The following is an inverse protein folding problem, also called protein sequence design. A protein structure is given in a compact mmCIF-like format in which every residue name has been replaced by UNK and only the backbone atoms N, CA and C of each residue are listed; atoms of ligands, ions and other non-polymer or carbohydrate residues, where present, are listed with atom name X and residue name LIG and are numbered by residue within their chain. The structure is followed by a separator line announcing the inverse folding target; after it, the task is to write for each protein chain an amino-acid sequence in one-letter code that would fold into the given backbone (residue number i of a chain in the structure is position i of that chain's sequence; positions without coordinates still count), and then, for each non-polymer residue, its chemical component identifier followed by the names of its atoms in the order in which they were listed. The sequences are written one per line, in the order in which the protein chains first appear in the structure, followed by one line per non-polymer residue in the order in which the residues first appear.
data_IF_947840282847
#
_entry.id   IF_947840282847
#
_cell.length_a   1.000
_cell.length_b   1.000
_cell.length_c   1.000
_cell.angle_alpha   90.00
_cell.angle_beta   90.00
_cell.angle_gamma   90.00
#
_symmetry.space_group_name_H-M   'P 1'
#
loop_
_entity.id
_entity.type
_entity.pdbx_description
1 polymer ?
#
# COMPACT_ATOMS: atom_id res chain seq x y z
N UNK A 1 56.64 22.92 40.57
CA UNK A 1 57.33 24.08 39.71
C UNK A 1 56.80 25.35 40.90
N UNK A 2 58.16 25.97 41.52
CA UNK A 2 57.14 27.23 42.46
C UNK A 2 56.54 28.66 41.69
N UNK A 3 55.17 28.48 42.46
CA UNK A 3 54.45 29.18 41.42
C UNK A 3 54.96 30.68 41.74
N UNK A 4 55.20 31.53 41.74
CA UNK A 4 56.20 32.98 42.00
C UNK A 4 55.11 33.69 42.10
N UNK A 5 54.97 34.55 43.08
CA UNK A 5 54.03 35.27 43.71
C UNK A 5 53.42 36.70 42.79
N UNK A 6 54.61 36.95 42.50
CA UNK A 6 54.53 38.14 40.95
C UNK A 6 53.21 37.60 39.76
N UNK A 7 53.40 36.00 39.30
CA UNK A 7 52.46 35.56 38.35
C UNK A 7 50.90 35.24 38.86
N UNK A 8 50.97 34.86 40.47
CA UNK A 8 49.97 34.91 40.97
C UNK A 8 48.94 36.33 41.01
N UNK A 9 49.69 37.47 41.43
CA UNK A 9 48.90 38.88 41.04
C UNK A 9 48.58 39.29 39.47
N UNK A 10 49.43 38.76 39.07
CA UNK A 10 49.07 38.93 37.38
C UNK A 10 47.92 37.75 37.28
N UNK A 11 47.73 37.07 37.82
CA UNK A 11 46.55 36.41 36.97
C UNK A 11 45.26 36.61 37.76
N UNK A 12 45.06 37.43 38.91
CA UNK A 12 44.58 37.76 39.62
C UNK A 12 43.84 39.24 39.25
N UNK A 13 44.89 40.21 38.65
CA UNK A 13 44.70 41.40 37.88
C UNK A 13 43.92 40.86 36.55
N UNK A 14 44.51 39.51 35.92
CA UNK A 14 43.34 39.16 34.86
C UNK A 14 41.89 39.06 34.86
N UNK A 15 41.99 38.43 36.06
CA UNK A 15 40.06 37.93 36.57
C UNK A 15 39.47 38.52 37.20
N UNK A 16 40.20 39.71 37.74
CA UNK A 16 39.25 41.02 38.16
C UNK A 16 38.73 41.74 36.89
N UNK A 17 39.80 42.09 36.00
CA UNK A 17 39.57 42.47 34.30
C UNK A 17 38.51 41.88 33.79
N UNK A 18 38.57 40.28 33.55
CA UNK A 18 37.37 39.23 33.04
C UNK A 18 36.10 39.50 34.16
N UNK A 19 35.63 39.28 35.79
CA UNK A 19 34.97 40.01 36.74
C UNK A 19 34.02 41.24 36.05
N UNK A 20 35.05 41.92 36.10
CA UNK A 20 34.59 43.39 35.48
C UNK A 20 33.69 43.70 33.83
N UNK A 21 34.29 42.80 33.20
CA UNK A 21 34.08 42.81 31.69
C UNK A 21 32.37 42.23 31.73
N UNK A 22 32.52 40.66 32.80
CA UNK A 22 31.30 39.85 32.62
C UNK A 22 30.02 41.04 33.38
N UNK A 23 30.70 41.36 34.38
CA UNK A 23 29.52 42.15 35.47
C UNK A 23 29.09 43.77 34.22
N UNK A 24 29.45 44.07 33.36
CA UNK A 24 29.34 44.75 32.42
C UNK A 24 28.26 44.47 31.31
N UNK A 25 28.85 43.31 30.60
CA UNK A 25 27.91 42.00 30.14
C UNK A 25 26.44 41.89 30.62
N UNK A 26 26.22 41.64 32.11
CA UNK A 26 25.63 41.15 32.64
C UNK A 26 24.25 42.59 32.83
N UNK A 27 24.71 43.61 33.10
CA UNK A 27 24.14 44.83 33.46
C UNK A 27 23.40 45.23 31.85
N UNK A 28 24.75 45.12 30.38
CA UNK A 28 23.88 45.56 29.28
C UNK A 28 22.72 43.75 28.91
N UNK A 29 22.80 42.96 29.41
CA UNK A 29 21.73 42.05 28.92
C UNK A 29 20.61 42.49 29.87
N UNK A 30 20.34 42.91 30.97
CA UNK A 30 19.41 42.53 31.95
C UNK A 30 18.69 44.24 31.43
N UNK A 31 19.62 45.32 30.60
CA UNK A 31 18.93 46.76 30.36
C UNK A 31 18.14 46.00 29.11
N UNK A 32 19.04 44.87 28.08
CA UNK A 32 17.90 44.96 27.09
C UNK A 32 16.64 44.05 27.18
N UNK A 33 16.36 42.95 28.28
CA UNK A 33 15.64 42.19 28.41
C UNK A 33 14.47 43.21 29.11
N UNK A 34 15.34 44.40 30.20
CA UNK A 34 13.76 45.43 30.34
C UNK A 34 13.16 45.95 29.46
N UNK A 35 14.07 46.60 28.31
CA UNK A 35 13.83 46.98 27.53
C UNK A 35 13.02 46.34 26.51
N UNK A 36 12.92 45.07 26.37
CA UNK A 36 12.34 44.22 25.60
C UNK A 36 10.79 43.93 26.39
N UNK A 37 11.05 43.73 27.86
CA UNK A 37 9.79 43.76 28.45
C UNK A 37 8.48 44.65 28.37
N UNK A 38 9.50 46.01 28.21
CA UNK A 38 8.20 47.40 28.34
C UNK A 38 7.89 47.73 26.86
N UNK A 39 8.60 47.00 25.88
CA UNK A 39 8.15 47.28 24.59
C UNK A 39 7.10 46.13 24.28
N UNK A 40 7.05 44.46 25.24
CA UNK A 40 6.10 43.83 25.00
C UNK A 40 4.65 44.35 25.43
N UNK A 41 5.15 45.01 26.59
CA UNK A 41 3.57 46.28 27.21
C UNK A 41 3.25 47.20 26.29
N UNK A 42 3.50 47.93 25.60
CA UNK A 42 2.91 48.57 24.29
C UNK A 42 2.72 48.69 23.06
N UNK A 43 3.06 46.94 22.69
CA UNK A 43 2.48 46.53 21.25
C UNK A 43 0.57 46.73 21.94
N UNK A 44 -0.14 47.61 20.94
CA UNK A 44 -1.57 47.19 20.76
C UNK A 44 -1.85 45.64 19.96
N UNK A 45 -2.48 45.15 21.35
CA UNK A 45 -3.24 44.09 21.10
C UNK A 45 -3.92 44.20 19.79
N UNK A 46 -3.79 43.45 19.07
CA UNK A 46 -4.98 43.27 17.61
C UNK A 46 -5.38 41.94 18.06
N UNK A 47 -7.38 42.17 18.31
CA UNK A 47 -8.26 43.11 18.54
C UNK A 47 -9.13 43.02 19.78
N UNK A 48 -9.10 44.40 20.86
CA UNK A 48 -10.19 43.99 21.75
C UNK A 48 -11.24 44.82 21.15
N UNK A 49 -12.46 44.31 20.34
CA UNK A 49 -13.89 44.49 20.06
C UNK A 49 -14.46 43.14 19.95
N UNK A 50 -15.36 43.13 20.86
CA UNK A 50 -16.39 42.19 20.94
C UNK A 50 -16.78 41.91 19.39
N UNK A 51 -16.53 42.32 18.13
CA UNK A 51 -17.16 42.35 17.24
C UNK A 51 -15.96 41.20 16.43
N UNK A 52 -14.46 41.51 16.42
CA UNK A 52 -13.78 40.70 16.29
C UNK A 52 -13.66 39.53 16.68
N UNK A 53 -13.69 39.39 18.22
CA UNK A 53 -14.29 38.11 18.86
C UNK A 53 -15.05 37.07 17.92
N UNK A 54 -16.59 38.02 17.42
CA UNK A 54 -17.61 37.36 17.52
C UNK A 54 -17.49 36.82 15.51
N UNK A 55 -16.58 37.49 15.03
CA UNK A 55 -16.03 37.20 14.09
C UNK A 55 -15.59 35.85 13.50
N UNK A 56 -14.04 36.08 14.94
CA UNK A 56 -13.66 34.69 14.87
C UNK A 56 -13.88 33.52 15.49
N UNK A 57 -14.92 33.77 16.17
CA UNK A 57 -15.94 32.30 16.72
C UNK A 57 -16.60 31.80 15.47
N UNK A 58 -17.21 32.70 14.40
CA UNK A 58 -18.23 32.55 13.40
C UNK A 58 -17.19 31.75 12.50
N UNK A 59 -16.03 32.24 12.40
CA UNK A 59 -15.41 31.66 11.31
C UNK A 59 -14.70 30.09 11.58
N UNK A 60 -14.37 29.73 12.99
CA UNK A 60 -14.05 28.43 13.51
C UNK A 60 -15.17 27.68 13.57
N UNK A 61 -16.19 28.06 13.33
CA UNK A 61 -18.02 27.28 13.64
C UNK A 61 -17.97 26.70 12.26
N UNK A 62 -17.98 27.56 11.20
CA UNK A 62 -18.01 27.40 10.08
C UNK A 62 -17.21 26.54 9.55
N UNK A 63 -15.33 26.33 10.05
CA UNK A 63 -14.53 25.60 9.82
C UNK A 63 -14.41 23.53 10.60
N UNK A 64 -15.20 23.97 11.59
CA UNK A 64 -15.77 23.12 12.28
C UNK A 64 -16.63 22.55 11.70
N UNK A 65 -18.20 23.13 11.21
CA UNK A 65 -18.82 22.12 10.24
C UNK A 65 -18.03 21.46 8.96
N UNK A 66 -17.56 22.70 8.56
CA UNK A 66 -16.21 21.69 7.03
C UNK A 66 -15.51 20.32 7.28
N UNK A 67 -15.11 20.48 8.17
CA UNK A 67 -13.99 19.44 9.16
C UNK A 67 -15.24 18.21 9.63
N UNK A 68 -16.41 18.55 10.19
CA UNK A 68 -17.59 17.54 10.63
C UNK A 68 -18.00 17.05 9.12
N UNK A 69 -18.59 17.63 7.78
CA UNK A 69 -18.94 17.26 6.73
C UNK A 69 -17.51 16.50 6.10
N UNK A 70 -16.49 17.01 6.02
CA UNK A 70 -15.14 15.66 5.49
C UNK A 70 -15.29 14.54 5.74
N UNK A 71 -15.08 14.76 7.53
CA UNK A 71 -15.03 13.66 7.70
C UNK A 71 -16.49 12.64 7.75
N UNK A 72 -17.27 13.20 7.53
CA UNK A 72 -18.75 12.01 7.46
C UNK A 72 -18.64 11.87 5.74
N UNK A 73 -18.32 12.55 4.81
CA UNK A 73 -17.82 12.13 3.70
C UNK A 73 -16.91 10.86 3.62
N UNK A 74 -15.46 11.35 4.49
CA UNK A 74 -14.33 10.14 4.50
C UNK A 74 -15.20 8.86 4.83
N UNK A 75 -15.86 8.39 5.67
CA UNK A 75 -16.93 7.47 6.55
C UNK A 75 -17.46 6.79 5.56
N UNK A 76 -18.18 7.40 4.85
CA UNK A 76 -18.72 6.84 3.65
C UNK A 76 -18.08 6.00 2.33
N UNK A 77 -16.74 6.95 2.16
CA UNK A 77 -15.91 6.86 1.39
C UNK A 77 -15.51 5.21 1.67
N UNK A 78 -15.24 5.46 3.02
CA UNK A 78 -14.64 4.31 3.89
C UNK A 78 -15.71 2.77 3.96
N UNK A 79 -16.73 2.93 3.79
CA UNK A 79 -17.75 2.18 4.25
C UNK A 79 -18.30 1.76 2.50
N UNK A 80 -18.31 2.89 1.87
CA UNK A 80 -18.12 1.96 0.12
C UNK A 80 -16.68 1.16 -0.38
N UNK A 81 -15.77 1.38 0.03
CA UNK A 81 -14.15 0.56 -0.44
C UNK A 81 -14.64 -0.77 0.27
N UNK A 82 -15.20 -0.96 1.88
CA UNK A 82 -15.36 -1.59 2.16
C UNK A 82 -16.22 -2.70 1.52
N UNK A 83 -17.24 -2.06 1.45
CA UNK A 83 -18.28 -2.74 0.55
C UNK A 83 -17.88 -3.39 -0.80
N UNK A 84 -17.08 -2.86 -1.71
CA UNK A 84 -16.45 -3.16 -2.78
C UNK A 84 -15.60 -4.18 -2.33
N UNK A 85 -14.75 -4.33 -1.50
CA UNK A 85 -13.39 -5.38 -1.19
C UNK A 85 -14.49 -6.35 -0.80
N UNK A 86 -15.52 -6.88 0.04
CA UNK A 86 -16.02 -7.28 0.00
C UNK A 86 -17.25 -8.51 -0.68
N UNK A 87 -17.69 -7.30 -2.09
CA UNK A 87 -18.35 -7.78 -3.22
C UNK A 87 -16.64 -8.89 -4.13
N UNK A 88 -15.54 -8.03 -3.78
CA UNK A 88 -14.06 -8.18 -4.56
C UNK A 88 -14.08 -9.62 -4.32
N UNK A 89 -13.67 -9.52 -3.00
CA UNK A 89 -13.76 -11.55 -2.32
C UNK A 89 -14.87 -12.67 -2.84
N UNK A 90 -16.00 -11.89 -2.33
CA UNK A 90 -16.99 -13.12 -3.39
C UNK A 90 -16.81 -13.45 -4.90
N UNK A 91 -16.30 -12.63 -5.08
CA UNK A 91 -16.48 -12.61 -6.48
C UNK A 91 -14.74 -13.42 -6.94
N UNK A 92 -13.67 -13.56 -6.57
CA UNK A 92 -12.47 -13.98 -6.60
C UNK A 92 -13.19 -15.75 -6.27
N UNK A 93 -13.82 -16.04 -5.03
CA UNK A 93 -14.07 -17.03 -4.86
C UNK A 93 -14.81 -17.81 -5.85
N UNK A 94 -15.40 -16.99 -6.37
CA UNK A 94 -16.52 -17.72 -7.44
C UNK A 94 -15.97 -18.23 -8.89
N UNK A 95 -14.76 -17.50 -9.22
CA UNK A 95 -13.80 -17.54 -10.20
C UNK A 95 -12.93 -18.60 -9.95
N UNK A 96 -12.67 -18.85 -8.67
CA UNK A 96 -11.75 -20.10 -8.11
C UNK A 96 -12.84 -21.44 -8.55
N UNK A 97 -14.01 -21.39 -7.61
CA UNK A 97 -15.09 -22.19 -7.97
C UNK A 97 -15.18 -22.62 -9.44
N UNK A 98 -15.74 -21.76 -10.52
CA UNK A 98 -15.70 -22.20 -11.88
C UNK A 98 -14.36 -22.46 -12.66
N UNK A 99 -13.55 -22.03 -11.91
CA UNK A 99 -12.13 -22.71 -12.65
C UNK A 99 -11.97 -24.03 -12.41
N UNK A 100 -12.45 -24.64 -11.13
CA UNK A 100 -11.86 -26.18 -10.75
C UNK A 100 -13.24 -26.94 -11.47
N UNK A 101 -14.87 -26.32 -11.65
CA UNK A 101 -15.60 -27.11 -12.14
C UNK A 101 -15.43 -27.02 -13.95
N UNK A 102 -14.51 -26.12 -14.59
CA UNK A 102 -14.29 -26.04 -15.47
C UNK A 102 -12.72 -27.50 -15.50
N UNK A 103 -12.33 -27.45 -14.66
CA UNK A 103 -11.05 -28.86 -14.57
C UNK A 103 -11.97 -30.14 -14.59
N UNK A 104 -12.58 -30.05 -13.83
CA UNK A 104 -13.86 -31.56 -13.61
C UNK A 104 -14.51 -31.79 -14.66
N UNK A 105 -14.98 -30.73 -15.29
CA UNK A 105 -15.74 -30.88 -16.37
C UNK A 105 -15.22 -31.38 -17.39
N UNK A 106 -13.79 -31.12 -18.41
CA UNK A 106 -12.72 -31.21 -19.10
C UNK A 106 -12.72 -32.69 -18.77
N UNK A 107 -11.69 -33.18 -16.87
CA UNK A 107 -11.61 -34.13 -17.17
C UNK A 107 -12.48 -35.09 -17.25
N UNK A 108 -14.15 -35.33 -16.59
CA UNK A 108 -14.49 -36.03 -17.27
C UNK A 108 -15.21 -36.30 -19.34
N UNK A 109 -15.17 -34.91 -19.58
CA UNK A 109 -15.04 -35.06 -20.95
C UNK A 109 -14.44 -35.69 -21.72
N UNK A 110 -13.02 -35.63 -21.20
CA UNK A 110 -11.88 -36.35 -21.83
C UNK A 110 -11.76 -37.62 -21.28
N UNK A 111 -12.24 -37.86 -20.06
CA UNK A 111 -11.42 -39.42 -19.54
C UNK A 111 -11.71 -40.65 -20.06
N UNK A 112 -12.24 -40.77 -21.61
CA UNK A 112 -12.21 -41.90 -22.05
C UNK A 112 -11.41 -41.36 -23.07
N UNK A 113 -10.86 -40.54 -23.77
CA UNK A 113 -9.92 -39.90 -24.97
C UNK A 113 -8.92 -40.75 -24.77
N UNK A 114 -7.96 -41.55 -25.70
CA UNK A 114 -7.10 -41.98 -25.61
C UNK A 114 -5.77 -41.10 -27.35
N UNK A 115 -4.55 -40.63 -26.32
CA UNK A 115 -3.64 -40.46 -27.75
C UNK A 115 -3.11 -41.23 -27.73
N UNK A 116 -2.65 -41.88 -29.46
CA UNK A 116 -1.69 -42.50 -29.56
C UNK A 116 -0.51 -42.00 -30.09
N UNK A 117 0.93 -41.95 -29.78
CA UNK A 117 1.71 -41.09 -30.52
C UNK A 117 2.50 -42.43 -31.30
N UNK A 118 3.50 -41.33 -32.07
CA UNK A 118 4.10 -42.20 -32.83
C UNK A 118 4.10 -43.18 -34.27
N UNK A 119 2.51 -42.99 -34.39
CA UNK A 119 1.38 -43.79 -35.86
C UNK A 119 2.06 -42.62 -36.89
N UNK A 120 2.09 -43.25 -37.80
CA UNK A 120 2.66 -42.83 -39.13
C UNK A 120 1.18 -42.95 -39.54
N UNK A 121 0.78 -42.11 -41.07
CA UNK A 121 -0.41 -41.94 -41.33
C UNK A 121 -0.24 -42.95 -42.46
N UNK A 122 -1.49 -43.70 -42.73
CA UNK A 122 -1.51 -44.51 -43.75
C UNK A 122 -1.44 -44.13 -44.64
N UNK A 123 -2.10 -43.13 -45.37
CA UNK A 123 -2.37 -42.03 -46.64
C UNK A 123 -2.07 -40.42 -46.25
N UNK A 124 -2.23 -40.40 -47.37
CA UNK A 124 -2.20 -38.81 -47.52
C UNK A 124 -3.88 -38.26 -47.28
N UNK A 125 -4.14 -37.66 -46.77
CA UNK A 125 -5.70 -37.29 -45.79
C UNK A 125 -6.26 -38.42 -45.37
N UNK A 126 -5.73 -39.39 -44.46
CA UNK A 126 -6.45 -40.36 -43.80
C UNK A 126 -7.74 -39.94 -43.17
N UNK A 127 -8.49 -40.51 -43.60
CA UNK A 127 -10.13 -40.24 -43.01
C UNK A 127 -10.38 -40.92 -42.04
N UNK A 128 -11.28 -40.50 -41.30
CA UNK A 128 -11.81 -40.64 -39.79
C UNK A 128 -11.83 -42.47 -39.81
N UNK A 129 -13.08 -42.98 -40.63
CA UNK A 129 -12.74 -44.36 -40.92
C UNK A 129 -11.64 -45.48 -40.87
N UNK A 130 -10.84 -44.74 -41.76
CA UNK A 130 -9.33 -44.95 -41.67
C UNK A 130 -8.42 -45.10 -40.44
N UNK A 131 -8.76 -43.89 -39.92
CA UNK A 131 -8.08 -43.96 -38.58
C UNK A 131 -8.52 -44.61 -37.30
N UNK A 132 -9.95 -44.84 -37.88
CA UNK A 132 -10.89 -45.74 -36.24
C UNK A 132 -10.06 -47.01 -36.42
N UNK A 133 -10.52 -47.19 -37.97
CA UNK A 133 -9.80 -48.74 -38.57
C UNK A 133 -8.47 -49.02 -37.72
N UNK A 134 -7.19 -48.40 -37.41
CA UNK A 134 -6.22 -48.44 -37.29
C UNK A 134 -6.50 -48.79 -36.02
N UNK A 135 -6.90 -47.33 -35.46
CA UNK A 135 -7.05 -47.54 -33.65
C UNK A 135 -7.52 -49.38 -33.05
N UNK A 136 -8.32 -49.36 -33.71
CA UNK A 136 -9.43 -50.81 -33.69
C UNK A 136 -7.82 -52.41 -33.70
N UNK A 137 -7.46 -51.85 -35.18
CA UNK A 137 -6.10 -52.85 -35.55
C UNK A 137 -5.01 -52.70 -33.82
N UNK A 138 -4.73 -51.52 -33.75
CA UNK A 138 -3.52 -51.19 -32.24
C UNK A 138 -4.59 -51.79 -31.56
N UNK A 139 -5.74 -51.70 -30.54
CA UNK A 139 -5.94 -52.46 -29.55
C UNK A 139 -6.15 -53.43 -29.01
N UNK A 140 -6.37 -54.22 -30.82
CA UNK A 140 -6.88 -55.90 -30.73
C UNK A 140 -5.13 -56.50 -30.74
N UNK A 141 -4.43 -55.71 -31.41
CA UNK A 141 -3.14 -56.51 -31.00
C UNK A 141 -2.54 -56.10 -30.27
N UNK A 142 -3.21 -55.03 -29.52
CA UNK A 142 -2.64 -55.46 -27.29
C UNK A 142 -3.87 -56.22 -26.63
N UNK A 143 -4.45 -56.79 -27.06
CA UNK A 143 -5.31 -57.75 -26.19
C UNK A 143 -6.36 -57.19 -25.83
N UNK A 144 -6.60 -56.12 -26.20
CA UNK A 144 -8.11 -55.19 -25.82
C UNK A 144 -9.16 -55.54 -26.89
N UNK A 145 -10.03 -56.47 -26.90
CA UNK A 145 -11.16 -56.52 -28.00
C UNK A 145 -12.10 -55.20 -28.23
N UNK A 146 -11.73 -54.43 -28.94
CA UNK A 146 -12.13 -53.25 -29.34
C UNK A 146 -12.68 -53.28 -30.75
N UNK A 147 -13.92 -52.98 -31.08
CA UNK A 147 -14.44 -53.03 -32.63
C UNK A 147 -15.26 -51.09 -32.66
N UNK A 148 -15.27 -51.20 -34.07
CA UNK A 148 -15.80 -49.68 -34.45
C UNK A 148 -17.03 -49.16 -34.02
N UNK A 149 -17.63 -49.84 -33.29
CA UNK A 149 -18.71 -49.76 -32.59
C UNK A 149 -18.57 -48.41 -30.95
N UNK A 150 -16.79 -49.18 -30.64
CA UNK A 150 -16.69 -48.56 -29.38
C UNK A 150 -16.30 -47.36 -29.68
N UNK A 151 -15.74 -47.11 -30.66
CA UNK A 151 -14.99 -46.13 -31.12
C UNK A 151 -16.30 -44.65 -31.27
N UNK A 152 -16.31 -43.80 -30.61
CA UNK A 152 -17.42 -42.80 -30.73
C UNK A 152 -16.25 -42.01 -32.04
N UNK A 153 -15.03 -41.37 -31.83
CA UNK A 153 -14.69 -40.23 -33.01
C UNK A 153 -13.03 -40.68 -32.18
N UNK A 154 -12.54 -40.68 -33.97
CA UNK A 154 -11.13 -40.54 -34.44
C UNK A 154 -10.90 -40.20 -35.42
N UNK A 155 -9.60 -39.21 -34.65
CA UNK A 155 -9.20 -38.57 -36.21
C UNK A 155 -7.56 -38.55 -35.84
N UNK A 156 -6.69 -37.64 -36.72
CA UNK A 156 -4.99 -36.93 -36.00
C UNK A 156 -5.58 -35.65 -35.49
N UNK A 157 -4.61 -35.21 -34.91
CA UNK A 157 -4.06 -34.08 -34.00
C UNK A 157 -3.01 -33.87 -34.27
#
# INVERSE_FOLDING_TARGET
MPVTIKALKKENDGLRNQIDALTKKLKNLHARIDGKLTKETSRPSPPSSPVDQAEVSKSIEFLGLECDDLNNFSGKISEEISALKGNLEVIAEKVDELAQAIEEFQAYSCGFNVKILGVTDCVSNESALQTSNLCVAIFNKMGAEVSLTDIDIAHRV
#
